data_IF_273761546361
#
_entry.id   IF_273761546361
#
_cell.length_a   1.000
_cell.length_b   1.000
_cell.length_c   1.000
_cell.angle_alpha   90.00
_cell.angle_beta   90.00
_cell.angle_gamma   90.00
#
_symmetry.space_group_name_H-M   'P 1'
#
loop_
_entity.id
_entity.type
_entity.pdbx_description
1 polymer ?
#
# COMPACT_ATOMS: atom_id res chain seq x y z
N UNK A 1 -4.86 -34.15 31.71
CA UNK A 1 -5.68 -32.89 32.20
C UNK A 1 -5.00 -32.24 31.78
N UNK A 2 -4.56 -31.66 32.46
CA UNK A 2 -3.01 -30.21 32.70
C UNK A 2 -2.12 -30.21 31.30
N UNK A 3 -1.86 -31.17 30.85
CA UNK A 3 -1.31 -31.11 29.36
C UNK A 3 -2.15 -30.65 28.25
N UNK A 4 -3.45 -31.47 28.38
CA UNK A 4 -4.59 -30.97 27.55
C UNK A 4 -4.84 -29.75 27.28
N UNK A 5 -5.14 -29.06 28.55
CA UNK A 5 -5.62 -27.87 28.60
C UNK A 5 -4.41 -26.90 28.20
N UNK A 6 -3.26 -27.00 28.42
CA UNK A 6 -2.16 -26.30 28.33
C UNK A 6 -2.15 -25.83 26.52
N UNK A 7 -2.01 -27.20 25.81
CA UNK A 7 -2.57 -27.45 24.36
C UNK A 7 -3.60 -26.55 23.88
N UNK A 8 -4.50 -26.85 24.80
CA UNK A 8 -6.33 -25.88 24.53
C UNK A 8 -5.93 -24.66 24.36
N UNK A 9 -5.02 -23.90 25.18
CA UNK A 9 -4.58 -22.57 25.44
C UNK A 9 -3.73 -22.22 24.47
N UNK A 10 -2.78 -22.75 24.19
CA UNK A 10 -1.76 -22.40 22.94
C UNK A 10 -2.39 -22.65 21.65
N UNK A 11 -3.38 -22.72 21.33
CA UNK A 11 -3.73 -23.01 19.90
C UNK A 11 -5.01 -21.72 20.08
N UNK A 12 -5.40 -21.72 21.20
CA UNK A 12 -6.37 -20.28 21.17
C UNK A 12 -4.95 -18.99 21.36
N UNK A 13 -4.00 -18.96 21.49
CA UNK A 13 -3.00 -17.42 21.59
C UNK A 13 -2.78 -17.71 20.33
N UNK A 14 -2.55 -18.83 19.51
CA UNK A 14 -2.00 -18.64 18.02
C UNK A 14 -2.81 -18.45 17.60
N UNK A 15 -4.38 -18.50 17.61
CA UNK A 15 -5.43 -17.94 16.90
C UNK A 15 -5.81 -16.63 16.97
N UNK A 16 -5.50 -16.04 18.43
CA UNK A 16 -5.70 -14.83 18.97
C UNK A 16 -5.02 -13.79 18.08
N UNK A 17 -3.61 -14.32 17.57
CA UNK A 17 -1.96 -13.54 17.34
C UNK A 17 -2.70 -13.59 15.68
N UNK A 18 -3.16 -14.82 15.08
CA UNK A 18 -2.97 -14.29 13.76
C UNK A 18 -4.23 -13.88 13.85
N UNK A 19 -5.70 -13.44 13.78
CA UNK A 19 -7.07 -12.62 13.96
C UNK A 19 -6.31 -11.37 14.24
N UNK A 20 -5.45 -10.82 15.26
CA UNK A 20 -5.20 -9.13 15.52
C UNK A 20 -4.23 -9.06 14.00
N UNK A 21 -3.54 -10.27 13.75
CA UNK A 21 -2.56 -9.64 12.12
C UNK A 21 -3.40 -9.55 10.99
N UNK A 22 -4.56 -10.13 10.86
CA UNK A 22 -5.43 -10.25 9.53
C UNK A 22 -6.46 -8.48 9.84
N UNK A 23 -6.99 -8.55 11.28
CA UNK A 23 -7.53 -7.23 11.33
C UNK A 23 -6.50 -6.35 10.85
N UNK A 24 -5.15 -6.48 11.31
CA UNK A 24 -4.60 -4.87 11.15
C UNK A 24 -4.28 -4.87 9.63
N UNK A 25 -4.39 -5.88 8.97
CA UNK A 25 -4.28 -6.00 7.58
C UNK A 25 -5.39 -5.67 6.68
N UNK A 26 -6.14 -6.19 7.29
CA UNK A 26 -7.59 -6.14 6.51
C UNK A 26 -8.12 -4.52 6.89
N UNK A 27 -7.65 -3.86 8.37
CA UNK A 27 -7.75 -2.74 8.11
C UNK A 27 -7.17 -1.59 7.56
N UNK A 28 -6.15 -1.95 7.66
CA UNK A 28 -5.07 -1.00 6.36
C UNK A 28 -5.54 -1.23 5.37
N UNK A 29 -5.80 -2.25 4.74
CA UNK A 29 -6.58 -2.86 3.13
C UNK A 29 -7.77 -2.14 3.34
N UNK A 30 -8.69 -1.74 3.71
CA UNK A 30 -10.23 -0.87 4.12
C UNK A 30 -9.75 0.55 3.77
N UNK A 31 -8.96 0.99 5.15
CA UNK A 31 -8.74 2.34 4.65
C UNK A 31 -7.49 3.11 3.90
N UNK A 32 -7.05 2.63 3.33
CA UNK A 32 -5.63 2.53 2.66
C UNK A 32 -4.53 3.10 3.11
N UNK A 33 -3.36 3.06 2.79
CA UNK A 33 -1.76 3.86 2.61
C UNK A 33 -1.81 5.04 2.54
N UNK A 34 -1.31 6.39 3.32
CA UNK A 34 -1.07 7.50 2.53
C UNK A 34 0.25 7.37 1.84
N UNK A 35 -0.06 7.79 0.53
CA UNK A 35 1.95 7.75 0.04
C UNK A 35 1.85 8.99 -0.73
N UNK A 36 3.07 9.64 -0.68
CA UNK A 36 3.36 10.22 -1.75
C UNK A 36 4.53 9.63 -2.84
N UNK A 37 3.72 10.23 -3.83
CA UNK A 37 4.73 10.09 -5.10
C UNK A 37 5.00 11.65 -5.45
N UNK A 38 6.89 11.45 -6.18
CA UNK A 38 7.85 11.95 -6.22
C UNK A 38 8.02 11.57 -7.51
N UNK A 39 7.96 12.88 -8.47
CA UNK A 39 8.66 12.51 -9.82
C UNK A 39 10.09 13.18 -9.56
N UNK A 40 10.92 12.53 -10.38
CA UNK A 40 12.64 13.34 -10.91
C UNK A 40 12.80 13.56 -11.76
N UNK A 41 13.95 14.20 -12.29
CA UNK A 41 14.37 14.74 -14.01
C UNK A 41 13.56 15.43 -14.47
N UNK A 42 13.10 16.23 -13.59
CA UNK A 42 11.86 17.46 -14.63
C UNK A 42 10.75 16.70 -15.60
N UNK A 43 10.34 15.16 -15.03
CA UNK A 43 9.39 14.69 -15.61
C UNK A 43 7.99 15.02 -14.85
N UNK A 44 7.09 15.45 -15.89
CA UNK A 44 5.81 15.43 -15.31
C UNK A 44 5.07 14.42 -14.59
N UNK A 45 4.33 14.63 -13.63
CA UNK A 45 3.36 13.42 -13.03
C UNK A 45 2.34 13.23 -14.15
N UNK A 46 2.48 11.79 -14.40
CA UNK A 46 1.37 11.85 -15.33
C UNK A 46 -0.16 11.72 -14.56
N UNK A 47 -1.15 11.69 -15.46
CA UNK A 47 -2.54 11.35 -15.07
C UNK A 47 -2.87 10.23 -14.64
N UNK A 48 -2.71 9.98 -13.13
CA UNK A 48 -2.96 8.47 -12.39
C UNK A 48 -4.51 8.19 -12.48
N UNK A 49 -5.15 9.00 -12.80
CA UNK A 49 -7.12 8.86 -12.57
C UNK A 49 -7.37 7.93 -13.92
N UNK A 50 -6.75 7.88 -15.26
CA UNK A 50 -6.72 7.40 -16.37
C UNK A 50 -5.80 5.82 -16.12
N UNK A 51 -5.58 5.68 -15.22
CA UNK A 51 -4.54 4.62 -15.67
C UNK A 51 -5.55 3.29 -15.17
N UNK A 52 -6.03 2.06 -15.78
CA UNK A 52 -6.96 1.29 -15.37
C UNK A 52 -6.51 0.41 -14.39
N UNK A 53 -5.14 0.17 -14.03
CA UNK A 53 -3.81 -0.71 -12.76
C UNK A 53 -4.38 -0.36 -11.67
N UNK A 54 -4.18 0.96 -11.73
CA UNK A 54 -4.40 1.66 -10.41
C UNK A 54 -6.12 2.70 -10.15
N UNK A 55 -6.84 2.40 -10.69
CA UNK A 55 -8.48 2.82 -10.78
C UNK A 55 -8.95 1.84 -9.92
N UNK A 56 -9.88 2.23 -8.50
CA UNK A 56 -9.88 1.89 -7.81
C UNK A 56 -9.25 1.07 -6.24
N UNK A 57 -7.71 0.97 -6.75
CA UNK A 57 -6.79 0.77 -5.92
C UNK A 57 -6.49 1.92 -5.17
N UNK A 58 -6.15 3.23 -5.85
CA UNK A 58 -5.82 4.58 -5.36
C UNK A 58 -6.87 5.63 -5.15
N UNK A 59 -6.77 6.95 -4.73
CA UNK A 59 -7.65 8.08 -4.53
C UNK A 59 -6.29 8.66 -4.31
N UNK A 60 -6.43 9.94 -5.17
CA UNK A 60 -6.21 11.48 -5.18
C UNK A 60 -6.13 12.18 -4.48
N UNK A 61 -5.45 13.05 -3.36
CA UNK A 61 -5.87 13.52 -2.52
C UNK A 61 -5.00 14.76 -3.01
N UNK A 62 -4.06 15.07 -3.17
CA UNK A 62 -3.77 16.22 -4.10
C UNK A 62 -2.75 15.58 -4.80
N UNK A 63 -2.65 16.77 -5.84
CA UNK A 63 -1.78 16.81 -7.11
C UNK A 63 -0.91 18.49 -7.29
N UNK A 64 0.41 17.99 -7.88
CA UNK A 64 1.24 18.96 -8.28
C UNK A 64 1.36 19.13 -9.53
N UNK A 65 2.49 19.79 -9.78
CA UNK A 65 3.13 19.11 -11.03
C UNK A 65 4.09 17.98 -11.19
N UNK A 66 5.24 18.26 -9.76
CA UNK A 66 5.91 16.87 -9.93
C UNK A 66 5.74 16.38 -8.53
N UNK A 67 5.06 16.23 -8.08
CA UNK A 67 4.03 15.09 -6.79
C UNK A 67 2.99 14.92 -6.49
N UNK A 68 2.06 13.76 -6.06
CA UNK A 68 0.90 13.75 -5.91
C UNK A 68 0.77 12.84 -4.55
N UNK A 69 0.21 13.28 -3.88
CA UNK A 69 -0.30 12.59 -2.51
C UNK A 69 -1.58 11.35 -2.97
N UNK A 70 -1.33 10.27 -2.46
CA UNK A 70 -2.17 9.42 -2.99
C UNK A 70 -2.77 8.57 -1.82
N UNK A 71 -4.11 8.57 -1.76
CA UNK A 71 -4.32 6.82 -0.78
C UNK A 71 -4.23 5.62 -1.42
N UNK A 72 -3.93 4.83 -0.64
CA UNK A 72 -3.56 3.43 -1.68
C UNK A 72 -3.99 2.14 -1.31
N UNK A 73 -4.62 0.86 -1.76
CA UNK A 73 -5.05 -0.14 -0.93
C UNK A 73 -3.58 -1.12 -1.18
N UNK A 74 -2.88 -0.96 -2.21
CA UNK A 74 -1.67 -1.54 -2.71
C UNK A 74 -0.73 -1.20 -1.78
N UNK A 75 0.22 -2.08 -1.53
CA UNK A 75 1.66 -1.35 -1.03
C UNK A 75 2.26 -0.40 -1.89
N UNK A 76 3.40 0.30 -1.49
CA UNK A 76 4.07 1.24 -2.20
C UNK A 76 5.33 0.35 -3.08
N UNK A 77 5.67 -0.87 -2.85
CA UNK A 77 6.04 -1.99 -3.69
C UNK A 77 5.55 -1.97 -5.09
N UNK A 78 4.24 -2.90 -4.69
CA UNK A 78 3.23 -2.81 -5.99
C UNK A 78 2.82 -1.65 -6.60
N UNK A 79 2.56 -0.15 -5.74
CA UNK A 79 2.40 1.12 -6.31
C UNK A 79 3.14 1.13 -7.22
N UNK A 80 4.62 1.59 -6.74
CA UNK A 80 5.90 1.59 -7.41
C UNK A 80 6.27 0.80 -8.70
N UNK A 81 5.96 -0.64 -8.45
CA UNK A 81 6.49 -1.36 -10.02
C UNK A 81 5.18 -1.27 -10.57
N UNK A 82 3.91 -0.70 -10.59
CA UNK A 82 2.95 -0.43 -11.45
C UNK A 82 3.13 0.61 -12.09
N UNK A 83 3.54 2.07 -11.62
CA UNK A 83 3.72 3.03 -11.90
C UNK A 83 4.91 3.37 -13.08
N UNK A 84 6.02 2.03 -12.68
CA UNK A 84 7.16 1.91 -13.20
C UNK A 84 6.91 1.42 -14.79
N UNK A 85 5.84 0.28 -14.39
CA UNK A 85 5.54 -0.38 -15.76
C UNK A 85 4.60 -0.04 -16.72
N UNK A 86 3.30 1.02 -16.41
CA UNK A 86 2.65 1.47 -17.21
C UNK A 86 2.68 2.51 -17.88
N UNK A 87 3.96 3.43 -17.40
CA UNK A 87 4.30 4.69 -17.66
C UNK A 87 5.96 4.89 -18.05
N UNK A 88 6.27 3.73 -18.49
CA UNK A 88 7.64 3.40 -18.68
C UNK A 88 8.64 4.01 -17.28
N UNK A 89 8.65 4.32 -16.54
CA UNK A 89 9.31 4.96 -15.52
C UNK A 89 10.56 4.27 -14.71
N UNK A 90 11.69 4.49 -14.69
CA UNK A 90 12.53 4.18 -14.04
C UNK A 90 12.75 4.14 -12.38
N UNK A 91 13.23 3.40 -11.84
CA UNK A 91 13.24 3.71 -10.48
C UNK A 91 13.75 4.46 -9.93
N UNK A 92 14.61 5.27 -10.73
CA UNK A 92 15.24 6.52 -10.29
C UNK A 92 14.44 7.54 -10.37
N UNK A 93 13.55 7.64 -11.56
CA UNK A 93 12.79 8.29 -11.79
C UNK A 93 11.49 8.89 -11.19
N UNK A 94 10.57 7.83 -10.59
CA UNK A 94 9.79 7.77 -9.64
C UNK A 94 10.15 7.51 -8.00
N UNK A 95 9.45 8.14 -6.88
CA UNK A 95 9.58 7.53 -5.90
C UNK A 95 8.14 7.74 -5.20
N UNK A 96 8.31 6.63 -4.40
CA UNK A 96 6.82 6.36 -3.23
C UNK A 96 7.22 6.14 -2.00
N UNK A 97 6.71 6.95 -1.19
CA UNK A 97 7.16 7.35 0.31
C UNK A 97 5.39 7.57 0.59
N UNK A 98 5.57 6.63 2.05
CA UNK A 98 4.58 6.61 2.99
C UNK A 98 5.02 7.66 4.12
N UNK A 99 3.61 8.54 3.91
CA UNK A 99 3.48 9.65 4.43
C UNK A 99 3.40 9.81 5.60
N UNK A 100 2.73 8.62 6.60
CA UNK A 100 2.68 8.22 8.12
C UNK A 100 4.22 7.52 8.46
#
# INVERSE_FOLDING_TARGET
MVTILAIIFGILLIIAIVRVIQLKTGVTKRFGYHYTITMHHGLKLPDLTRNDNLKGKIKIISATEDTCMVQSKINDTELKTTLMKDYGLDSTQVQVENTQ
#
